data_IF_778866323142
#
_entry.id   IF_778866323142
#
_cell.length_a   1.000
_cell.length_b   1.000
_cell.length_c   1.000
_cell.angle_alpha   90.00
_cell.angle_beta   90.00
_cell.angle_gamma   90.00
#
_symmetry.space_group_name_H-M   'P 1'
#
loop_
_entity.id
_entity.type
_entity.pdbx_description
1 polymer ?
#
# COMPACT_ATOMS: atom_id res chain seq x y z
N UNK A 1 19.09 -14.58 -5.72
CA UNK A 1 18.05 -14.46 -5.24
C UNK A 1 18.39 -13.66 -4.01
N UNK A 2 19.60 -12.85 -3.71
CA UNK A 2 20.83 -12.03 -3.03
C UNK A 2 20.38 -11.02 -2.73
N UNK A 3 19.76 -10.21 -3.48
CA UNK A 3 18.85 -8.61 -3.23
C UNK A 3 17.84 -8.85 -1.62
N UNK A 4 18.18 -7.88 -0.69
CA UNK A 4 17.27 -7.90 0.39
C UNK A 4 16.79 -6.45 0.00
N UNK A 5 15.37 -5.92 0.06
CA UNK A 5 15.08 -4.72 0.07
C UNK A 5 14.52 -3.98 1.13
N UNK A 6 14.78 -4.73 2.32
CA UNK A 6 14.97 -4.35 3.71
C UNK A 6 16.31 -4.15 4.03
N UNK A 7 17.05 -3.82 3.60
CA UNK A 7 18.40 -3.39 3.81
C UNK A 7 18.26 -1.97 4.17
N UNK A 8 18.84 -1.38 5.53
CA UNK A 8 18.56 0.17 6.02
C UNK A 8 16.97 0.68 6.14
N UNK A 9 15.86 0.28 5.98
CA UNK A 9 15.04 0.23 6.22
C UNK A 9 14.68 0.43 8.00
N UNK A 10 15.21 -0.48 8.28
CA UNK A 10 15.04 -0.26 10.07
C UNK A 10 15.47 0.63 10.91
N UNK A 11 15.15 2.25 10.63
CA UNK A 11 15.96 3.42 10.88
C UNK A 11 14.80 4.08 12.03
N UNK A 12 15.36 4.60 12.82
CA UNK A 12 14.22 5.61 13.98
C UNK A 12 14.05 6.58 13.68
N UNK A 13 13.26 6.82 12.08
CA UNK A 13 12.61 8.23 11.88
C UNK A 13 13.50 9.67 12.03
N UNK A 14 13.39 10.46 12.17
CA UNK A 14 14.71 11.44 11.87
C UNK A 14 16.09 11.04 12.75
N UNK A 15 15.81 10.19 13.79
CA UNK A 15 17.03 10.27 14.84
C UNK A 15 18.25 9.77 14.81
N UNK A 16 17.90 8.37 13.84
CA UNK A 16 19.00 7.49 13.69
C UNK A 16 18.65 6.63 12.62
N UNK A 17 19.77 7.08 11.61
CA UNK A 17 19.40 6.15 10.03
C UNK A 17 20.61 4.95 9.77
N UNK A 18 20.22 3.88 9.36
CA UNK A 18 20.82 3.06 9.35
C UNK A 18 20.91 2.61 7.54
N UNK A 19 20.63 3.73 6.84
CA UNK A 19 20.31 3.93 5.65
C UNK A 19 19.13 4.32 4.76
N UNK A 20 18.23 4.88 5.77
CA UNK A 20 16.65 5.26 5.18
C UNK A 20 16.26 5.14 4.05
N UNK A 21 16.45 3.55 3.53
CA UNK A 21 15.88 3.45 2.48
C UNK A 21 14.30 2.89 2.45
N UNK A 22 13.95 2.76 1.24
CA UNK A 22 12.67 2.17 1.56
C UNK A 22 12.10 0.72 0.62
N UNK A 23 11.66 -0.35 0.91
CA UNK A 23 11.66 -1.87 0.30
C UNK A 23 10.98 -1.51 -0.81
N UNK A 24 11.89 -0.92 -2.11
CA UNK A 24 11.35 -0.51 -3.56
C UNK A 24 11.18 -1.53 -4.24
N UNK A 25 9.76 -1.82 -4.54
CA UNK A 25 9.37 -3.08 -5.67
C UNK A 25 9.28 -2.46 -6.66
N UNK A 26 9.76 -2.82 -8.30
CA UNK A 26 10.35 -2.22 -9.21
C UNK A 26 10.97 -1.99 -10.10
N UNK A 27 11.04 -1.81 -11.43
CA UNK A 27 11.98 -2.05 -12.38
C UNK A 27 13.32 -1.14 -12.15
N UNK A 28 14.37 -1.38 -12.53
CA UNK A 28 15.86 -0.64 -12.63
C UNK A 28 15.30 0.40 -13.56
N UNK A 29 15.32 1.48 -12.86
CA UNK A 29 14.71 2.78 -13.21
C UNK A 29 13.31 3.24 -13.82
N UNK A 30 12.33 2.30 -12.89
CA UNK A 30 11.17 2.04 -13.27
C UNK A 30 10.70 3.69 -13.18
N UNK A 31 9.85 4.02 -13.73
CA UNK A 31 8.76 5.38 -13.07
C UNK A 31 8.05 5.25 -12.02
N UNK A 32 7.61 4.37 -11.84
CA UNK A 32 6.75 3.62 -10.46
C UNK A 32 7.37 2.60 -9.47
N UNK A 33 7.83 3.27 -8.36
CA UNK A 33 8.17 2.23 -7.73
C UNK A 33 6.69 2.04 -6.55
N UNK A 34 7.07 0.49 -5.75
CA UNK A 34 5.55 0.38 -4.79
C UNK A 34 6.38 -0.09 -3.34
N UNK A 35 6.05 0.19 -2.24
CA UNK A 35 6.10 -0.32 -1.05
C UNK A 35 4.88 -0.19 -0.30
N UNK A 36 5.09 -1.26 0.80
CA UNK A 36 3.63 -1.09 1.82
C UNK A 36 4.28 0.32 2.49
N UNK A 37 3.10 1.39 3.25
CA UNK A 37 3.60 1.92 4.11
C UNK A 37 2.78 1.14 5.62
N UNK A 38 3.84 1.80 6.83
CA UNK A 38 3.81 1.23 8.15
C UNK A 38 2.89 1.83 8.57
N UNK A 39 2.94 3.36 8.38
CA UNK A 39 2.52 3.91 9.65
C UNK A 39 1.49 5.13 8.63
N UNK A 40 0.84 6.14 8.96
CA UNK A 40 -0.08 7.19 8.77
C UNK A 40 0.25 8.31 7.51
N UNK A 41 1.55 8.45 7.50
CA UNK A 41 2.18 8.95 6.02
C UNK A 41 2.22 10.56 6.20
N UNK A 42 2.40 10.87 8.00
CA UNK A 42 2.14 12.26 8.21
C UNK A 42 3.74 12.84 7.95
N UNK A 43 4.84 11.80 7.82
CA UNK A 43 6.23 12.67 7.65
C UNK A 43 6.69 11.67 6.13
N UNK A 44 7.58 11.86 6.12
CA UNK A 44 8.72 10.90 5.34
C UNK A 44 9.05 10.20 5.49
N UNK A 45 9.04 9.51 6.81
CA UNK A 45 9.21 8.30 7.37
C UNK A 45 8.02 7.16 7.54
N UNK A 46 7.34 7.16 6.07
CA UNK A 46 6.29 6.44 5.75
C UNK A 46 6.77 4.81 6.21
N UNK A 47 7.71 5.04 6.22
CA UNK A 47 7.39 3.03 6.67
C UNK A 47 9.18 2.74 7.27
N UNK A 48 8.89 1.77 7.83
CA UNK A 48 10.17 1.19 9.16
C UNK A 48 9.96 0.14 9.05
N UNK A 49 11.39 -1.01 8.67
CA UNK A 49 11.62 -2.35 9.18
C UNK A 49 10.89 -2.96 10.43
N UNK A 50 11.05 -1.89 11.53
CA UNK A 50 10.71 -2.75 12.66
C UNK A 50 8.71 -2.45 13.14
N UNK A 51 8.37 -2.23 11.99
CA UNK A 51 6.82 -1.66 12.09
C UNK A 51 5.73 -2.98 11.60
N UNK A 52 5.19 -3.23 12.55
CA UNK A 52 3.92 -4.18 12.19
C UNK A 52 2.83 -3.50 11.95
N UNK A 53 2.79 -2.77 11.78
CA UNK A 53 1.41 -1.93 11.30
C UNK A 53 1.62 -2.01 9.52
N UNK A 54 0.48 -2.21 8.94
CA UNK A 54 0.29 -2.06 7.51
C UNK A 54 -0.74 -1.21 7.77
N UNK A 55 -0.36 -0.29 6.75
CA UNK A 55 -1.88 0.29 6.00
C UNK A 55 -2.55 -0.15 4.52
N UNK A 56 -1.54 0.35 3.53
CA UNK A 56 -1.73 -0.17 2.28
C UNK A 56 -0.61 -0.27 1.53
N UNK A 57 -0.27 -0.64 0.17
CA UNK A 57 0.90 -0.41 -0.71
C UNK A 57 0.86 0.71 -1.29
N UNK A 58 1.99 1.59 -1.35
CA UNK A 58 2.24 2.92 -2.05
C UNK A 58 2.78 2.87 -2.67
N UNK A 59 2.47 3.65 -4.06
CA UNK A 59 3.05 3.92 -5.05
C UNK A 59 3.82 5.18 -4.73
N UNK A 60 5.43 5.23 -4.99
CA UNK A 60 5.86 5.90 -4.72
C UNK A 60 6.92 6.89 -5.30
N UNK A 61 7.39 7.82 -5.48
CA UNK A 61 8.81 8.53 -6.01
C UNK A 61 9.65 9.06 -4.95
N UNK A 62 9.61 8.95 -4.06
CA UNK A 62 10.73 9.38 -2.97
C UNK A 62 11.57 8.73 -3.11
N UNK A 63 12.68 10.01 -3.23
CA UNK A 63 13.87 9.50 -3.12
C UNK A 63 14.78 9.27 -2.08
N UNK A 64 14.24 9.79 -0.76
CA UNK A 64 14.87 10.11 0.30
C UNK A 64 13.59 10.78 1.33
N UNK A 65 13.98 10.45 2.44
CA UNK A 65 13.09 10.72 3.46
C UNK A 65 13.21 12.67 3.66
N UNK A 66 14.15 12.86 3.36
CA UNK A 66 14.49 14.29 3.38
C UNK A 66 13.99 15.36 1.91
N UNK A 67 13.93 14.92 1.18
CA UNK A 67 13.44 15.31 -0.21
C UNK A 67 11.84 15.32 -0.22
N UNK A 68 11.19 13.98 0.26
CA UNK A 68 9.86 13.49 0.85
C UNK A 68 9.45 12.85 -0.84
N UNK A 69 8.20 13.01 -1.02
CA UNK A 69 7.32 12.02 -2.12
C UNK A 69 6.66 13.13 -2.64
N UNK A 70 6.40 12.68 -4.24
CA UNK A 70 5.22 13.46 -4.85
C UNK A 70 4.29 12.61 -5.63
N UNK A 71 3.68 13.04 -5.98
CA UNK A 71 2.33 12.19 -7.32
C UNK A 71 1.93 10.75 -6.63
N UNK A 72 2.14 10.26 -5.25
CA UNK A 72 1.97 9.06 -4.70
C UNK A 72 0.65 8.74 -4.29
N UNK A 73 -0.03 7.51 -4.57
CA UNK A 73 -1.03 7.22 -3.39
C UNK A 73 -1.13 5.85 -3.13
N UNK A 74 -1.82 5.53 -2.25
CA UNK A 74 -2.30 4.54 -1.69
C UNK A 74 -3.16 3.25 -2.44
N UNK A 75 -2.67 2.37 -2.27
CA UNK A 75 -3.82 0.89 -2.78
C UNK A 75 -4.06 -0.08 -1.81
N UNK A 76 -5.00 -0.99 -1.38
CA UNK A 76 -5.10 -2.04 -1.30
C UNK A 76 -6.85 -2.77 -0.96
N UNK A 77 -6.06 -3.89 -0.28
CA UNK A 77 -7.70 -4.37 -0.30
C UNK A 77 -8.31 -4.01 1.54
N UNK A 78 -9.62 -4.45 0.96
CA UNK A 78 -10.77 -4.35 2.47
C UNK A 78 -11.65 -5.25 2.78
N UNK A 79 -12.03 -6.04 3.73
CA UNK A 79 -12.82 -6.52 3.77
C UNK A 79 -14.68 -5.96 4.91
N UNK A 80 -15.54 -5.92 4.60
CA UNK A 80 -16.57 -5.22 5.47
C UNK A 80 -17.04 -3.91 5.30
N UNK A 81 -17.21 -2.89 6.47
CA UNK A 81 -16.88 -1.93 5.95
C UNK A 81 -15.65 -0.66 5.40
N UNK A 82 -16.15 0.05 4.55
CA UNK A 82 -15.24 0.57 3.95
C UNK A 82 -14.50 1.34 5.17
N UNK A 83 -13.18 1.64 5.67
CA UNK A 83 -12.77 2.75 6.46
C UNK A 83 -11.70 3.46 4.98
N UNK A 84 -11.36 4.86 5.73
CA UNK A 84 -10.82 5.59 4.91
C UNK A 84 -8.76 5.57 5.29
N UNK A 85 -8.34 5.46 6.48
CA UNK A 85 -7.31 5.10 6.86
C UNK A 85 -7.46 3.41 7.67
N UNK A 86 -7.14 2.50 6.58
CA UNK A 86 -6.99 1.19 7.20
C UNK A 86 -6.19 0.66 7.86
N UNK A 87 -5.84 -0.23 9.10
CA UNK A 87 -4.85 -0.61 9.75
C UNK A 87 -4.83 -1.96 9.89
N UNK A 88 -4.41 -2.61 9.05
CA UNK A 88 -4.12 -3.91 9.24
C UNK A 88 -2.77 -4.03 9.90
N UNK A 89 -2.05 -5.48 10.13
CA UNK A 89 -1.33 -5.85 10.82
C UNK A 89 -0.35 -7.09 9.77
N UNK A 90 1.20 -6.61 10.01
CA UNK A 90 2.04 -7.17 9.22
C UNK A 90 2.76 -8.05 9.45
N UNK A 91 4.45 -8.85 9.02
CA UNK A 91 5.32 -9.22 10.03
C UNK A 91 6.56 -8.82 8.26
N UNK A 92 7.48 -7.80 8.69
CA UNK A 92 7.89 -7.29 7.67
C UNK A 92 8.80 -8.47 7.53
N UNK A 93 9.58 -9.21 7.90
CA UNK A 93 10.64 -9.99 8.22
C UNK A 93 10.06 -11.27 7.79
N UNK A 94 8.85 -11.66 7.60
CA UNK A 94 7.88 -13.12 7.30
C UNK A 94 7.47 -12.66 5.86
N UNK A 95 7.31 -11.57 5.61
CA UNK A 95 6.94 -10.99 4.28
C UNK A 95 8.07 -11.53 3.00
N UNK A 96 7.66 -11.73 1.71
CA UNK A 96 9.14 -12.19 0.61
C UNK A 96 8.86 -10.53 0.16
N UNK A 97 9.60 -9.41 0.28
CA UNK A 97 10.38 -8.41 -0.52
C UNK A 97 11.64 -8.51 -1.75
N UNK A 98 11.26 -8.97 -2.49
CA UNK A 98 11.84 -9.29 -3.70
C UNK A 98 12.33 -7.87 -4.31
N UNK A 99 12.87 -7.34 -5.06
CA UNK A 99 12.95 -6.12 -6.35
C UNK A 99 11.84 -6.18 -7.10
N UNK A 100 11.46 -7.95 -7.41
CA UNK A 100 10.31 -7.89 -8.53
C UNK A 100 9.12 -8.59 -8.33
N UNK A 101 8.96 -8.68 -6.83
CA UNK A 101 8.08 -9.33 -6.31
C UNK A 101 7.49 -8.68 -4.62
N UNK A 102 6.47 -8.50 -4.68
CA UNK A 102 6.00 -8.06 -3.13
C UNK A 102 4.87 -9.64 -2.68
N UNK A 103 5.23 -9.96 -1.68
CA UNK A 103 4.24 -11.04 -1.47
C UNK A 103 3.92 -11.34 -0.16
N UNK A 104 3.07 -10.93 0.80
CA UNK A 104 3.05 -11.54 2.40
C UNK A 104 1.51 -11.69 2.66
N UNK A 105 1.21 -12.18 3.86
CA UNK A 105 -0.41 -11.83 4.44
C UNK A 105 -0.42 -10.64 5.31
N UNK A 106 -1.63 -10.42 5.21
CA UNK A 106 -2.21 -9.22 6.86
C UNK A 106 -3.46 -9.76 7.14
N UNK A 107 -2.96 -9.66 8.61
CA UNK A 107 -4.02 -9.99 9.92
C UNK A 107 -4.66 -8.50 9.89
N UNK A 108 -5.61 -8.74 10.79
CA UNK A 108 -6.60 -9.66 11.42
C UNK A 108 -7.14 -10.88 10.91
N UNK A 109 -7.24 -10.02 9.01
CA UNK A 109 -8.41 -10.64 8.39
C UNK A 109 -7.28 -12.00 7.41
N UNK A 110 -7.01 -12.35 7.69
CA UNK A 110 -5.50 -13.19 6.53
C UNK A 110 -5.78 -12.69 5.16
N UNK A 111 -5.47 -11.63 4.94
CA UNK A 111 -5.66 -11.44 2.93
C UNK A 111 -4.50 -11.13 2.64
N UNK A 112 -4.23 -12.53 1.85
CA UNK A 112 -2.61 -12.63 1.29
C UNK A 112 -2.70 -11.46 -0.15
N UNK A 113 -1.58 -11.19 -0.20
CA UNK A 113 -1.22 -9.88 -1.43
C UNK A 113 -0.06 -9.62 -1.77
N UNK A 114 -0.28 -10.15 -2.94
CA UNK A 114 0.96 -10.07 -4.03
C UNK A 114 1.08 -9.20 -5.24
N UNK A 115 2.28 -8.34 -5.35
CA UNK A 115 2.46 -7.21 -6.33
C UNK A 115 3.66 -7.49 -7.09
N UNK A 116 3.18 -7.37 -8.89
CA UNK A 116 4.72 -7.82 -9.83
C UNK A 116 4.30 -6.08 -10.57
N UNK A 117 5.94 -5.68 -10.31
CA UNK A 117 5.83 -4.05 -11.37
C UNK A 117 6.00 -4.63 -12.71
N UNK A 118 5.99 -3.17 -13.26
CA UNK A 118 6.35 -3.15 -14.78
C UNK A 118 7.27 -1.77 -14.77
N UNK A 119 7.21 -0.94 -15.69
CA UNK A 119 8.08 0.51 -15.38
C UNK A 119 7.15 1.46 -15.36
N UNK A 120 5.65 1.41 -15.73
CA UNK A 120 4.78 2.23 -15.27
C UNK A 120 3.48 1.99 -14.23
N UNK A 121 3.69 0.71 -14.19
CA UNK A 121 2.26 -0.05 -12.95
C UNK A 121 2.58 -0.98 -12.86
N UNK A 122 1.70 -2.11 -11.68
CA UNK A 122 1.85 -3.08 -11.16
C UNK A 122 0.28 -4.19 -11.46
N UNK A 123 0.96 -5.19 -11.02
CA UNK A 123 -0.52 -6.42 -11.46
C UNK A 123 -0.31 -6.30 -9.96
N UNK A 124 -1.80 -5.98 -8.95
CA UNK A 124 -2.07 -6.72 -7.82
C UNK A 124 -3.20 -7.90 -7.83
N UNK A 125 -2.58 -8.51 -7.14
CA UNK A 125 -3.11 -9.84 -7.10
C UNK A 125 -3.48 -9.89 -5.48
N UNK A 126 -5.02 -10.42 -4.96
CA UNK A 126 -5.12 -10.19 -3.27
C UNK A 126 -5.71 -11.81 -3.17
N UNK A 127 -5.64 -12.23 -2.40
CA UNK A 127 -6.57 -13.58 -1.96
C UNK A 127 -6.97 -13.33 -0.98
N UNK A 128 -8.66 -13.11 -0.99
CA UNK A 128 -8.87 -13.28 0.38
C UNK A 128 -9.46 -14.17 1.04
N UNK A 129 -9.44 -14.49 2.73
CA UNK A 129 -9.70 -15.73 3.21
C UNK A 129 -10.88 -16.58 2.41
N UNK A 130 -10.55 -17.91 2.84
CA UNK A 130 -11.99 -18.43 2.69
C UNK A 130 -13.07 -18.53 3.79
N UNK A 131 -12.22 -18.60 4.86
CA UNK A 131 -13.40 -18.90 6.23
C UNK A 131 -13.52 -17.18 6.46
N UNK A 132 -14.72 -16.35 6.19
CA UNK A 132 -15.26 -15.33 6.74
C UNK A 132 -16.16 -15.43 7.38
N UNK A 133 -16.29 -15.41 8.75
CA UNK A 133 -17.19 -15.70 9.69
C UNK A 133 -18.56 -14.58 9.41
N UNK A 134 -18.31 -13.27 8.80
CA UNK A 134 -19.20 -12.58 8.66
C UNK A 134 -19.82 -12.16 7.34
N UNK A 135 -19.96 -12.90 6.21
CA UNK A 135 -20.25 -12.91 4.75
C UNK A 135 -19.96 -11.18 4.32
N UNK A 136 -18.47 -10.55 4.94
CA UNK A 136 -17.71 -9.28 4.72
C UNK A 136 -17.65 -8.69 2.85
N UNK A 137 -18.03 -7.98 3.01
CA UNK A 137 -17.86 -7.45 1.01
C UNK A 137 -16.31 -7.18 1.02
N UNK A 138 -16.14 -7.69 0.22
CA UNK A 138 -14.69 -7.79 -0.39
C UNK A 138 -14.57 -6.47 -1.07
N UNK A 139 -13.61 -5.20 -0.81
CA UNK A 139 -13.07 -4.65 -1.31
C UNK A 139 -11.73 -3.60 -1.97
N UNK A 140 -11.46 -3.48 -2.86
CA UNK A 140 -10.26 -3.11 -3.58
C UNK A 140 -10.59 -1.38 -3.93
N UNK A 141 -9.28 -0.99 -3.31
CA UNK A 141 -9.51 0.36 -2.62
C UNK A 141 -8.05 1.58 -2.75
N UNK A 142 -8.14 2.96 -3.42
CA UNK A 142 -7.71 3.79 -3.72
C UNK A 142 -7.73 4.81 -2.51
N UNK A 143 -6.44 5.57 -2.43
CA UNK A 143 -6.18 7.20 -1.87
C UNK A 143 -5.21 7.65 -1.99
N UNK A 144 -5.63 9.00 -2.70
CA UNK A 144 -4.62 10.10 -3.07
C UNK A 144 -3.87 10.71 -1.87
N UNK A 145 -2.46 11.26 -1.73
CA UNK A 145 -1.91 11.85 -1.01
C UNK A 145 -2.40 12.92 0.04
N UNK A 146 -3.42 13.78 -0.46
CA UNK A 146 -4.12 14.77 0.26
C UNK A 146 -5.56 14.67 1.01
N UNK A 147 -5.80 12.76 0.96
CA UNK A 147 -7.26 12.64 0.91
C UNK A 147 -8.26 12.45 0.02
N UNK A 148 -7.22 13.30 -1.19
CA UNK A 148 -8.09 13.64 -2.65
C UNK A 148 -8.64 12.05 -3.03
N UNK A 149 -10.01 11.66 -3.77
CA UNK A 149 -10.74 10.93 -3.90
C UNK A 149 -10.09 10.79 -5.55
N UNK A 150 -10.09 9.87 -6.32
CA UNK A 150 -10.66 10.01 -7.88
C UNK A 150 -12.29 10.06 -8.18
N UNK A 151 -12.00 11.07 -8.88
CA UNK A 151 -13.07 11.86 -9.14
C UNK A 151 -13.78 10.30 -10.26
N UNK A 152 -14.67 9.93 -9.43
CA UNK A 152 -15.82 9.14 -10.10
C UNK A 152 -16.32 10.36 -11.01
N UNK A 153 -16.20 9.42 -12.62
CA UNK A 153 -16.87 9.61 -13.68
C UNK A 153 -17.69 9.42 -13.27
N UNK A 154 -19.08 9.74 -12.57
CA UNK A 154 -20.24 9.83 -12.30
C UNK A 154 -20.59 10.25 -10.41
N UNK A 155 -21.26 11.06 -10.71
CA UNK A 155 -22.11 11.87 -9.91
C UNK A 155 -21.94 12.67 -8.34
N UNK A 156 -22.05 14.04 -8.65
CA UNK A 156 -21.64 15.08 -7.41
C UNK A 156 -22.93 14.63 -6.12
N UNK A 157 -22.25 14.46 -5.11
CA UNK A 157 -23.54 14.66 -3.88
C UNK A 157 -23.68 16.01 -3.67
N UNK A 158 -25.07 16.42 -3.48
CA UNK A 158 -25.36 17.80 -3.04
C UNK A 158 -25.24 18.08 -1.72
N UNK A 159 -24.25 17.89 -1.16
CA UNK A 159 -23.49 18.62 0.31
C UNK A 159 -22.10 18.91 0.38
N UNK A 160 -21.54 19.71 0.07
CA UNK A 160 -20.17 20.40 -0.03
C UNK A 160 -19.75 20.12 1.17
N UNK A 161 -19.00 19.15 1.39
CA UNK A 161 -18.40 19.04 2.30
C UNK A 161 -16.99 17.68 2.10
N UNK A 162 -15.86 18.33 1.50
CA UNK A 162 -14.60 17.63 1.29
C UNK A 162 -14.44 16.99 2.45
N UNK A 163 -14.97 15.29 2.61
CA UNK A 163 -14.48 14.34 3.76
C UNK A 163 -13.75 13.69 2.37
N UNK A 164 -12.23 13.66 2.82
CA UNK A 164 -11.44 12.82 2.30
C UNK A 164 -11.91 11.19 1.78
N UNK A 165 -12.35 10.33 0.91
CA UNK A 165 -13.23 8.74 1.09
C UNK A 165 -12.07 8.18 0.27
N UNK A 166 -11.52 7.14 0.59
CA UNK A 166 -10.97 5.71 -0.13
C UNK A 166 -11.90 5.52 -1.20
N UNK A 167 -11.87 5.92 -2.64
CA UNK A 167 -12.43 5.16 -2.90
C UNK A 167 -12.16 3.99 -3.53
N UNK A 168 -13.25 2.93 -3.34
CA UNK A 168 -13.49 1.30 -3.16
C UNK A 168 -14.28 0.43 -4.15
N UNK A 169 -14.06 -0.24 -4.88
CA UNK A 169 -14.61 -1.76 -5.83
C UNK A 169 -15.15 -2.31 -5.44
N UNK A 170 -16.11 -2.45 -4.93
CA UNK A 170 -16.60 -3.92 -4.58
C UNK A 170 -16.33 -5.40 -5.64
N UNK A 171 -15.56 -6.09 -4.92
CA UNK A 171 -15.02 -7.19 -6.04
C UNK A 171 -16.41 -8.65 -5.04
N UNK A 172 -16.59 -8.90 -6.70
CA UNK A 172 -17.38 -10.34 -6.90
C UNK A 172 -16.86 -10.99 -7.52
N UNK A 173 -15.35 -11.55 -7.72
CA UNK A 173 -14.38 -12.11 -7.72
C UNK A 173 -13.01 -12.15 -7.35
N UNK A 174 -12.31 -12.57 -8.67
CA UNK A 174 -10.84 -12.20 -9.00
C UNK A 174 -10.56 -10.76 -9.62
N UNK A 175 -9.94 -10.33 -8.71
CA UNK A 175 -9.24 -8.68 -9.31
C UNK A 175 -7.75 -9.27 -9.97
N UNK A 176 -7.46 -8.79 -11.48
CA UNK A 176 -6.06 -9.18 -11.74
C UNK A 176 -5.98 -7.88 -12.88
N UNK A 177 -5.01 -7.29 -12.60
CA UNK A 177 -4.31 -6.06 -13.26
C UNK A 177 -5.19 -4.46 -13.41
N UNK A 178 -3.90 -3.44 -13.01
CA UNK A 178 -4.13 -2.49 -14.01
C UNK A 178 -3.07 -2.06 -14.36
N UNK A 179 -3.21 -1.29 -15.66
CA UNK A 179 -2.40 -0.88 -16.89
C UNK A 179 -1.78 1.29 -16.33
#
# INVERSE_FOLDING_TARGET
DLVNPLAGTFTDGQKFSTGNTLPLVGRPWGFNHWAPQTNKGTSSWWFSGSDHEFRWIRCTHQPSPWIGDYAWFMMGPQMGSVQHDPVGFWEPRGATIKPHLMDFVTGPDGMHIQLAPTMHGALLHVTFPTFNPSSLDKHICWKLANGDTFSDVGHKSREGKWQAKAQCKRVNGRVSGFK
#
